data_IF_442001660429
#
_entry.id   IF_442001660429
#
_cell.length_a   1.000
_cell.length_b   1.000
_cell.length_c   1.000
_cell.angle_alpha   90.00
_cell.angle_beta   90.00
_cell.angle_gamma   90.00
#
_symmetry.space_group_name_H-M   'P 1'
#
loop_
_entity.id
_entity.type
_entity.pdbx_description
1 polymer ?
#
# COMPACT_ATOMS: atom_id res chain seq x y z
N UNK A 1 -10.13 28.95 -8.96
CA UNK A 1 -8.92 28.55 -9.05
C UNK A 1 -8.04 28.89 -9.39
N UNK A 2 -6.86 29.14 -8.33
CA UNK A 2 -5.55 29.94 -9.04
C UNK A 2 -4.44 28.62 -9.13
N UNK A 3 -3.61 28.78 -9.92
CA UNK A 3 -3.04 27.93 -10.25
C UNK A 3 -1.36 28.34 -10.99
N UNK A 4 -0.36 28.14 -10.34
CA UNK A 4 0.91 28.55 -10.66
C UNK A 4 1.38 28.41 -12.19
N UNK A 5 1.62 29.48 -12.67
CA UNK A 5 2.05 29.53 -13.90
C UNK A 5 3.40 28.55 -14.35
N UNK A 6 4.24 28.14 -13.47
CA UNK A 6 5.11 27.55 -13.62
C UNK A 6 4.45 25.45 -13.78
N UNK A 7 3.59 25.54 -12.58
CA UNK A 7 2.70 24.39 -12.74
C UNK A 7 2.18 24.13 -14.11
N UNK A 8 1.75 24.90 -14.70
CA UNK A 8 0.75 24.72 -16.26
C UNK A 8 1.78 24.68 -17.56
N UNK A 9 2.98 25.56 -17.17
CA UNK A 9 4.60 24.91 -18.00
C UNK A 9 4.79 23.81 -18.30
N UNK A 10 5.20 23.40 -17.17
CA UNK A 10 5.26 21.97 -16.43
C UNK A 10 4.50 21.08 -16.70
N UNK A 11 3.24 21.01 -16.68
CA UNK A 11 2.37 19.53 -17.17
C UNK A 11 1.37 20.55 -19.01
N UNK A 12 2.49 21.14 -19.28
CA UNK A 12 2.52 21.12 -20.93
C UNK A 12 2.16 20.15 -21.79
N UNK A 13 1.09 19.40 -22.31
CA UNK A 13 0.87 17.95 -23.35
C UNK A 13 1.01 18.71 -24.44
N UNK A 14 2.15 19.06 -25.08
CA UNK A 14 2.56 19.60 -26.57
C UNK A 14 3.54 18.14 -26.61
N UNK A 15 3.78 18.03 -27.55
CA UNK A 15 4.75 16.98 -28.12
C UNK A 15 5.90 17.02 -27.34
N UNK A 16 6.48 18.41 -27.33
CA UNK A 16 7.67 19.08 -26.76
C UNK A 16 8.00 18.52 -25.66
N UNK A 17 6.69 18.69 -24.99
CA UNK A 17 6.62 18.84 -23.29
C UNK A 17 6.42 17.38 -22.81
N UNK A 18 5.46 16.48 -23.41
CA UNK A 18 5.31 15.31 -23.26
C UNK A 18 4.85 14.66 -24.60
N UNK A 19 5.43 12.94 -24.25
CA UNK A 19 5.37 12.05 -25.03
C UNK A 19 3.82 11.14 -25.34
N UNK A 20 2.95 10.78 -25.85
CA UNK A 20 1.51 10.75 -25.78
C UNK A 20 2.03 9.01 -26.29
N UNK A 21 2.77 8.90 -26.88
CA UNK A 21 2.86 7.38 -26.86
C UNK A 21 3.51 6.35 -25.73
N UNK A 22 4.28 7.15 -24.76
CA UNK A 22 5.12 6.46 -23.65
C UNK A 22 4.29 6.89 -22.39
N UNK A 23 3.50 7.69 -22.39
CA UNK A 23 3.11 8.97 -21.41
C UNK A 23 4.01 9.63 -20.49
N UNK A 24 5.03 9.88 -20.99
CA UNK A 24 6.31 10.56 -20.02
C UNK A 24 6.45 11.81 -20.37
N UNK A 25 6.83 13.04 -19.51
CA UNK A 25 7.04 14.27 -19.65
C UNK A 25 8.50 14.13 -20.47
N UNK A 26 8.34 15.01 -21.49
CA UNK A 26 10.03 15.34 -21.90
C UNK A 26 9.76 16.66 -21.56
N UNK A 27 9.67 17.02 -20.57
CA UNK A 27 9.91 18.61 -20.12
C UNK A 27 12.02 18.42 -19.73
N UNK A 28 12.60 19.31 -20.13
CA UNK A 28 13.96 19.51 -19.62
C UNK A 28 13.57 20.80 -18.84
N UNK A 29 13.64 20.23 -17.06
CA UNK A 29 13.87 21.05 -15.87
C UNK A 29 14.27 22.82 -15.66
N UNK A 30 15.58 22.64 -17.18
CA UNK A 30 15.96 23.78 -17.37
C UNK A 30 15.20 24.29 -18.33
N UNK A 31 14.42 23.97 -18.69
CA UNK A 31 13.46 25.22 -19.33
C UNK A 31 12.38 25.89 -18.70
N UNK A 32 12.41 25.47 -17.28
CA UNK A 32 11.31 26.43 -16.58
C UNK A 32 12.47 27.61 -16.19
N UNK A 33 12.44 28.23 -16.60
CA UNK A 33 13.26 29.63 -16.35
C UNK A 33 12.73 30.85 -15.40
N UNK A 34 13.48 31.33 -14.46
CA UNK A 34 12.90 32.12 -13.66
C UNK A 34 12.20 33.36 -13.88
N UNK A 35 12.40 33.50 -15.20
CA UNK A 35 11.79 34.68 -15.86
C UNK A 35 11.02 34.11 -16.93
N UNK A 36 9.61 32.90 -16.50
CA UNK A 36 8.44 32.62 -17.21
C UNK A 36 7.72 33.23 -16.85
N UNK A 37 6.71 34.25 -18.06
CA UNK A 37 5.78 34.70 -17.78
C UNK A 37 4.60 34.85 -18.89
N UNK A 38 3.60 34.84 -18.18
CA UNK A 38 2.64 34.62 -19.62
C UNK A 38 1.67 36.03 -20.03
N UNK A 39 2.32 36.18 -21.32
CA UNK A 39 1.43 37.40 -22.24
C UNK A 39 0.43 36.87 -22.56
N UNK A 40 -0.16 36.12 -22.65
CA UNK A 40 -1.71 36.35 -23.01
C UNK A 40 -2.32 34.88 -22.80
N UNK A 41 -3.42 34.91 -22.39
CA UNK A 41 -4.66 34.11 -22.54
C UNK A 41 -5.59 33.92 -23.20
N UNK A 42 -5.85 32.55 -24.09
CA UNK A 42 -7.39 32.96 -24.87
C UNK A 42 -8.14 31.44 -24.11
N UNK A 43 -9.32 31.61 -23.99
CA UNK A 43 -10.35 31.20 -23.86
C UNK A 43 -10.59 30.15 -25.28
N UNK A 44 -10.98 28.47 -25.54
CA UNK A 44 -11.10 27.78 -26.71
C UNK A 44 -12.60 27.94 -27.01
N UNK A 45 -12.87 28.00 -28.27
CA UNK A 45 -14.19 27.63 -28.48
C UNK A 45 -15.52 26.93 -27.51
N UNK A 46 -16.46 27.51 -27.35
CA UNK A 46 -16.90 27.07 -26.21
C UNK A 46 -16.77 26.76 -24.92
N UNK A 47 -15.65 27.62 -24.28
CA UNK A 47 -15.25 27.98 -23.24
C UNK A 47 -14.89 26.33 -22.39
N UNK A 48 -14.27 25.00 -23.52
CA UNK A 48 -13.86 24.21 -22.65
C UNK A 48 -12.62 24.09 -21.80
N UNK A 49 -11.88 25.29 -22.71
CA UNK A 49 -10.20 24.92 -22.20
C UNK A 49 -10.10 26.64 -22.40
N UNK A 50 -7.94 26.41 -22.43
CA UNK A 50 -7.30 27.87 -22.92
C UNK A 50 -6.51 27.42 -23.33
N UNK A 51 -5.91 28.42 -23.80
CA UNK A 51 -4.77 28.72 -24.62
C UNK A 51 -3.62 29.69 -23.77
N UNK A 52 -2.35 29.40 -23.38
CA UNK A 52 -1.68 30.04 -23.00
C UNK A 52 -0.45 30.30 -23.91
N UNK A 53 0.02 31.73 -24.04
CA UNK A 53 0.83 32.14 -25.20
C UNK A 53 1.95 32.54 -23.88
N UNK A 54 3.12 31.90 -24.03
CA UNK A 54 4.45 32.62 -23.10
C UNK A 54 5.31 33.32 -23.38
N UNK A 55 5.97 33.96 -22.71
CA UNK A 55 7.23 35.38 -23.27
C UNK A 55 8.47 34.57 -24.31
N UNK A 56 8.47 33.39 -23.67
CA UNK A 56 10.11 32.87 -24.98
C UNK A 56 9.22 31.78 -26.40
N UNK A 57 8.29 32.55 -26.46
CA UNK A 57 7.15 32.01 -27.68
C UNK A 57 6.46 30.98 -27.37
N UNK A 58 5.91 30.13 -27.04
CA UNK A 58 5.53 28.45 -26.72
C UNK A 58 4.20 29.16 -26.44
N UNK A 59 3.40 28.02 -27.21
CA UNK A 59 2.07 27.64 -26.15
C UNK A 59 1.37 26.46 -25.79
N UNK A 60 0.95 26.55 -24.63
CA UNK A 60 0.70 25.62 -23.77
C UNK A 60 -1.30 25.53 -24.22
N UNK A 61 -1.77 24.65 -23.95
CA UNK A 61 -3.39 24.20 -24.32
C UNK A 61 -3.73 22.80 -23.16
N UNK A 62 -5.18 23.74 -22.37
CA UNK A 62 -5.76 22.61 -21.81
C UNK A 62 -7.05 22.79 -21.90
N UNK A 63 -7.57 21.56 -21.56
CA UNK A 63 -9.06 21.21 -21.23
C UNK A 63 -9.09 21.58 -19.93
N UNK A 64 -10.31 22.49 -19.37
CA UNK A 64 -10.84 22.52 -18.18
C UNK A 64 -10.87 21.74 -17.17
N UNK A 65 -12.16 20.52 -17.96
CA UNK A 65 -11.64 19.26 -17.09
C UNK A 65 -10.67 18.42 -16.62
N UNK A 66 -9.79 18.53 -18.09
CA UNK A 66 -8.27 17.57 -17.08
C UNK A 66 -7.26 18.88 -16.51
N UNK A 67 -7.63 19.93 -16.19
CA UNK A 67 -7.06 21.07 -15.27
C UNK A 67 -7.60 20.48 -13.75
N UNK A 68 -8.73 20.68 -13.85
CA UNK A 68 -9.47 20.30 -12.70
C UNK A 68 -9.51 18.74 -12.31
N UNK A 69 -9.27 17.60 -12.98
CA UNK A 69 -8.60 16.43 -12.68
C UNK A 69 -7.30 16.43 -12.47
N UNK A 70 -6.61 17.24 -12.59
CA UNK A 70 -5.22 17.58 -12.81
C UNK A 70 -4.36 18.18 -11.84
N UNK A 71 -5.01 19.06 -11.42
CA UNK A 71 -4.32 20.34 -10.88
C UNK A 71 -4.89 19.88 -9.15
N UNK A 72 -4.13 19.69 -8.40
CA UNK A 72 -3.70 18.85 -7.38
C UNK A 72 -4.05 20.16 -6.37
N UNK A 73 -5.09 19.82 -5.56
CA UNK A 73 -5.48 21.44 -4.88
C UNK A 73 -5.73 20.87 -3.52
N UNK A 74 -7.06 19.49 -3.45
CA UNK A 74 -6.84 18.73 -2.30
C UNK A 74 -7.16 17.33 -3.06
N UNK A 75 -6.91 16.20 -2.63
CA UNK A 75 -6.68 14.73 -2.62
C UNK A 75 -6.48 14.23 -3.91
N UNK A 76 -6.12 13.05 -4.21
CA UNK A 76 -6.25 12.28 -5.09
C UNK A 76 -7.75 11.48 -4.66
N UNK A 77 -8.67 11.76 -5.49
CA UNK A 77 -9.96 10.63 -5.36
C UNK A 77 -9.50 9.56 -5.42
N UNK A 78 -9.91 8.37 -4.97
CA UNK A 78 -9.32 7.10 -4.79
C UNK A 78 -10.47 6.13 -5.47
N UNK A 79 -11.06 6.03 -6.85
CA UNK A 79 -11.75 4.86 -7.17
C UNK A 79 -12.58 4.45 -6.32
N UNK A 80 -11.95 3.25 -5.53
CA UNK A 80 -12.14 2.76 -4.65
C UNK A 80 -12.01 3.50 -3.16
N UNK A 81 -13.08 3.96 -2.37
CA UNK A 81 -13.01 4.09 -0.60
C UNK A 81 -12.46 2.87 -0.19
N UNK A 82 -12.01 3.35 0.39
CA UNK A 82 -11.30 2.64 2.09
C UNK A 82 -12.65 2.85 2.86
N UNK A 83 -13.00 1.49 3.53
CA UNK A 83 -14.07 0.84 4.59
C UNK A 83 -12.84 0.77 6.03
N UNK A 84 -13.25 1.45 6.79
CA UNK A 84 -12.89 0.93 8.38
C UNK A 84 -13.74 0.12 9.10
N UNK A 85 -12.63 -1.27 9.43
CA UNK A 85 -13.38 -2.53 9.59
C UNK A 85 -13.30 -2.84 11.17
N UNK A 86 -14.29 -3.60 12.01
CA UNK A 86 -14.19 -4.49 12.98
C UNK A 86 -14.78 -6.05 12.80
N UNK A 87 -14.63 -6.64 13.96
CA UNK A 87 -15.48 -7.92 13.56
C UNK A 87 -16.72 -7.32 13.72
N UNK A 88 -17.76 -6.52 14.19
CA UNK A 88 -19.25 -6.69 14.02
C UNK A 88 -19.00 -6.47 12.58
N UNK A 89 -18.85 -5.41 12.18
CA UNK A 89 -18.81 -4.87 10.74
C UNK A 89 -18.97 -6.40 9.58
N UNK A 90 -17.25 -7.33 9.69
CA UNK A 90 -16.59 -8.38 9.34
C UNK A 90 -17.90 -9.47 9.43
N UNK A 91 -18.23 -9.78 10.59
CA UNK A 91 -19.92 -11.15 10.98
C UNK A 91 -21.02 -10.27 10.17
N UNK A 92 -21.39 -9.03 9.81
CA UNK A 92 -22.62 -8.75 9.67
C UNK A 92 -22.94 -8.74 7.96
N UNK A 93 -21.67 -9.25 7.37
CA UNK A 93 -21.64 -9.16 5.70
C UNK A 93 -20.81 -9.97 5.06
N UNK A 94 -21.03 -10.79 4.20
CA UNK A 94 -20.08 -11.70 3.46
C UNK A 94 -18.75 -11.19 3.28
N UNK A 95 -17.49 -12.08 3.54
CA UNK A 95 -16.33 -11.71 3.46
C UNK A 95 -15.89 -11.20 1.97
N UNK A 96 -14.85 -11.04 1.76
CA UNK A 96 -14.56 -10.63 0.47
C UNK A 96 -13.83 -11.75 -0.29
N UNK A 97 -14.60 -12.61 -0.65
CA UNK A 97 -14.05 -13.99 -1.20
C UNK A 97 -13.95 -13.99 -2.82
N UNK A 98 -13.12 -14.31 -3.67
CA UNK A 98 -13.10 -14.43 -5.00
C UNK A 98 -12.82 -15.68 -5.00
N UNK A 99 -13.51 -16.45 -6.33
CA UNK A 99 -13.20 -17.79 -6.42
C UNK A 99 -12.31 -17.78 -7.44
N UNK A 100 -11.01 -19.22 -6.82
CA UNK A 100 -10.16 -19.10 -7.82
C UNK A 100 -10.08 -18.83 -9.47
N UNK A 101 -11.11 -19.50 -10.08
CA UNK A 101 -11.21 -19.84 -11.37
C UNK A 101 -11.74 -18.53 -12.30
N UNK A 102 -12.64 -17.58 -11.09
CA UNK A 102 -12.66 -15.83 -11.15
C UNK A 102 -11.77 -14.99 -11.77
N UNK A 103 -10.86 -15.42 -10.07
CA UNK A 103 -9.87 -14.57 -10.31
C UNK A 103 -8.76 -14.95 -11.15
N UNK A 104 -8.68 -16.28 -12.26
CA UNK A 104 -7.92 -16.43 -12.68
C UNK A 104 -8.06 -16.29 -14.15
N UNK A 105 -9.41 -16.25 -14.74
CA UNK A 105 -9.48 -16.88 -15.70
C UNK A 105 -10.25 -15.10 -16.25
N UNK A 106 -11.28 -14.34 -15.50
CA UNK A 106 -12.25 -13.57 -15.66
C UNK A 106 -11.53 -12.10 -15.17
N UNK A 107 -11.42 -11.03 -16.31
CA UNK A 107 -10.89 -9.24 -15.79
C UNK A 107 -11.90 -8.95 -14.32
N UNK A 108 -13.14 -9.15 -14.74
CA UNK A 108 -14.24 -8.92 -13.10
C UNK A 108 -13.73 -9.45 -11.94
N UNK A 109 -13.18 -10.96 -12.35
CA UNK A 109 -12.92 -11.28 -10.41
C UNK A 109 -11.31 -10.84 -10.33
N UNK A 110 -10.20 -10.78 -11.26
CA UNK A 110 -9.25 -9.72 -10.59
C UNK A 110 -9.07 -8.27 -10.41
N UNK A 111 -10.37 -8.06 -11.07
CA UNK A 111 -11.10 -6.59 -10.56
C UNK A 111 -11.80 -6.66 -9.17
N UNK A 112 -12.33 -7.41 -9.04
CA UNK A 112 -12.72 -7.57 -7.63
C UNK A 112 -11.59 -7.70 -6.55
N UNK A 113 -10.83 -9.29 -6.46
CA UNK A 113 -9.35 -8.84 -6.11
C UNK A 113 -9.09 -7.21 -5.54
N UNK A 114 -8.75 -6.66 -6.65
CA UNK A 114 -7.94 -5.42 -6.63
C UNK A 114 -8.89 -4.63 -5.83
N UNK A 115 -10.73 -4.93 -6.19
CA UNK A 115 -11.18 -3.84 -4.93
C UNK A 115 -11.42 -3.83 -3.71
N UNK A 116 -11.47 -5.41 -3.83
CA UNK A 116 -11.66 -6.31 -2.12
C UNK A 116 -9.97 -5.58 -1.48
N UNK A 117 -8.97 -5.60 -1.99
CA UNK A 117 -7.79 -5.14 -1.52
C UNK A 117 -7.76 -3.72 -0.59
N UNK A 118 -8.34 -2.39 -1.91
CA UNK A 118 -8.23 -1.13 -1.77
C UNK A 118 -9.04 -0.79 -1.08
N UNK A 119 -10.41 -1.47 -0.88
CA UNK A 119 -11.55 -0.69 0.01
C UNK A 119 -10.88 -1.74 0.83
N UNK A 120 -11.12 -2.87 1.69
CA UNK A 120 -10.91 -3.74 3.43
C UNK A 120 -9.18 -3.74 3.56
N UNK A 121 -8.45 -3.67 2.48
CA UNK A 121 -6.69 -3.99 2.80
C UNK A 121 -7.11 -5.56 2.91
N UNK A 122 -7.62 -6.22 2.43
CA UNK A 122 -7.74 -7.91 2.24
C UNK A 122 -8.58 -8.35 1.46
N UNK A 123 -8.17 -9.52 0.67
CA UNK A 123 -9.24 -10.37 -0.45
C UNK A 123 -8.79 -11.97 -0.06
N UNK A 124 -9.56 -12.91 0.00
CA UNK A 124 -9.59 -14.02 0.04
C UNK A 124 -10.00 -14.92 -1.40
N UNK A 125 -9.03 -15.83 -2.03
CA UNK A 125 -9.29 -15.95 -2.93
C UNK A 125 -9.28 -18.37 -2.76
N UNK A 126 -10.51 -18.61 -2.74
CA UNK A 126 -10.85 -19.42 -2.44
C UNK A 126 -10.93 -20.70 -3.60
N UNK A 127 -10.37 -22.04 -3.05
CA UNK A 127 -10.43 -23.01 -4.08
C UNK A 127 -9.44 -23.32 -5.05
N UNK A 128 -7.53 -22.06 -4.41
CA UNK A 128 -6.50 -22.25 -5.00
C UNK A 128 -5.86 -23.57 -4.63
N UNK A 129 -5.20 -24.41 -5.48
CA UNK A 129 -4.73 -26.27 -5.30
C UNK A 129 -3.40 -25.38 -3.49
N UNK A 130 -3.31 -26.96 -3.54
CA UNK A 130 -2.65 -26.10 -1.96
C UNK A 130 -1.13 -26.40 -2.67
N UNK A 131 -0.20 -26.01 -2.97
CA UNK A 131 1.12 -25.87 -3.87
C UNK A 131 1.68 -24.57 -3.64
N UNK A 132 2.96 -24.34 -3.29
CA UNK A 132 3.33 -23.62 -3.86
C UNK A 132 4.05 -22.57 -5.48
N UNK A 133 3.43 -23.64 -6.15
CA UNK A 133 3.31 -23.06 -7.56
C UNK A 133 1.85 -22.57 -7.81
N UNK A 134 0.65 -23.25 -7.28
CA UNK A 134 -0.08 -22.51 -7.64
C UNK A 134 -0.51 -21.62 -6.78
N UNK A 135 -0.03 -21.24 -5.65
CA UNK A 135 0.39 -20.11 -4.67
C UNK A 135 0.57 -18.89 -5.96
N UNK A 136 2.14 -18.81 -6.59
CA UNK A 136 2.84 -18.69 -6.96
C UNK A 136 1.92 -17.59 -7.92
N UNK A 137 1.37 -18.80 -8.86
CA UNK A 137 0.45 -18.30 -10.31
C UNK A 137 -0.60 -17.29 -9.72
N UNK A 138 -0.98 -17.62 -8.99
CA UNK A 138 -2.51 -16.53 -8.03
C UNK A 138 -1.68 -15.34 -8.00
N UNK A 139 -0.50 -15.20 -7.16
CA UNK A 139 0.31 -13.93 -7.09
C UNK A 139 0.24 -13.21 -8.21
N UNK A 140 1.16 -13.97 -9.38
CA UNK A 140 1.41 -13.62 -10.48
C UNK A 140 0.33 -12.89 -11.12
N UNK A 141 -0.84 -13.29 -11.37
CA UNK A 141 -2.02 -12.90 -11.65
C UNK A 141 -2.39 -11.63 -11.43
N UNK A 142 -2.30 -11.39 -10.51
CA UNK A 142 -2.06 -9.86 -9.79
C UNK A 142 -1.31 -8.61 -10.11
N UNK A 143 0.29 -9.46 -9.76
CA UNK A 143 1.23 -8.62 -9.81
C UNK A 143 2.29 -9.64 -9.76
N UNK A 144 3.90 -8.65 -9.90
CA UNK A 144 4.84 -9.22 -9.67
C UNK A 144 5.52 -10.09 -8.25
N UNK A 145 6.14 -10.94 -7.98
CA UNK A 145 6.41 -11.55 -6.90
C UNK A 145 7.90 -10.62 -6.18
N UNK A 146 7.93 -10.26 -5.09
CA UNK A 146 8.76 -9.16 -4.45
C UNK A 146 9.74 -9.88 -3.65
N UNK A 147 11.16 -10.07 -4.58
CA UNK A 147 12.12 -11.39 -3.79
C UNK A 147 12.87 -10.61 -3.02
N UNK A 148 12.53 -11.10 -1.60
CA UNK A 148 13.16 -10.66 0.07
C UNK A 148 14.97 -12.02 0.13
N UNK A 149 15.14 -11.46 1.57
CA UNK A 149 16.02 -12.37 2.00
C UNK A 149 15.31 -13.78 2.70
N UNK A 150 14.18 -13.86 2.39
CA UNK A 150 13.43 -15.21 2.43
C UNK A 150 13.38 -15.88 1.42
N UNK A 151 13.33 -15.32 -0.31
CA UNK A 151 13.00 -15.86 -1.34
C UNK A 151 12.21 -15.50 -2.15
N UNK A 152 11.76 -15.44 -3.41
CA UNK A 152 10.70 -15.43 -3.82
C UNK A 152 9.33 -15.98 -3.50
N UNK A 153 9.13 -16.79 -3.44
CA UNK A 153 8.41 -17.67 -2.57
C UNK A 153 8.69 -18.35 -1.33
N UNK A 154 8.19 -18.48 -0.26
CA UNK A 154 8.79 -19.49 1.14
C UNK A 154 7.79 -20.18 1.71
N UNK A 155 7.93 -21.50 1.90
CA UNK A 155 7.13 -22.32 2.39
C UNK A 155 7.67 -22.31 4.26
N UNK A 156 7.06 -22.09 4.80
CA UNK A 156 7.82 -22.27 6.50
C UNK A 156 6.55 -23.28 7.20
N UNK A 157 6.96 -23.96 8.18
CA UNK A 157 6.30 -24.58 9.56
C UNK A 157 6.69 -24.16 10.42
N UNK A 158 6.31 -24.59 11.66
CA UNK A 158 6.51 -24.53 13.31
C UNK A 158 7.72 -25.48 13.48
N UNK A 159 9.03 -25.67 12.29
CA UNK A 159 10.18 -25.88 12.63
C UNK A 159 11.40 -25.64 13.63
N UNK A 160 10.98 -24.23 13.99
CA UNK A 160 12.27 -23.07 14.06
C UNK A 160 13.51 -23.45 13.29
N UNK A 161 13.59 -23.45 12.16
CA UNK A 161 14.63 -23.50 11.39
C UNK A 161 14.94 -21.92 10.72
N UNK A 162 14.22 -21.06 11.45
CA UNK A 162 14.88 -19.21 11.16
C UNK A 162 15.08 -18.99 12.80
N UNK A 163 15.73 -17.67 12.52
CA UNK A 163 15.41 -16.84 13.92
C UNK A 163 13.94 -16.05 13.61
N UNK A 164 13.04 -16.35 13.37
CA UNK A 164 11.57 -15.74 13.38
C UNK A 164 10.90 -16.19 13.72
N UNK A 165 9.79 -15.53 14.68
CA UNK A 165 9.01 -16.16 15.88
C UNK A 165 7.77 -16.58 14.76
N UNK A 166 7.86 -16.50 13.45
CA UNK A 166 7.01 -17.02 12.55
C UNK A 166 7.33 -18.64 12.67
N UNK A 167 8.30 -19.14 13.13
CA UNK A 167 8.77 -20.77 12.71
C UNK A 167 8.73 -21.19 13.98
N UNK A 168 7.91 -20.58 14.91
CA UNK A 168 7.77 -20.86 16.48
C UNK A 168 6.19 -21.87 16.60
N UNK A 169 5.70 -22.19 17.58
CA UNK A 169 4.29 -22.89 17.98
C UNK A 169 3.60 -21.39 18.84
N UNK A 170 4.62 -20.73 19.02
CA UNK A 170 4.30 -19.00 19.72
C UNK A 170 3.15 -18.53 19.21
N UNK A 171 2.08 -18.31 19.50
CA UNK A 171 0.84 -17.14 19.32
C UNK A 171 1.38 -15.95 19.03
N UNK A 172 1.23 -15.56 17.71
CA UNK A 172 1.88 -14.04 16.92
C UNK A 172 0.51 -13.16 17.33
N UNK A 173 0.98 -12.08 17.54
CA UNK A 173 0.49 -10.84 17.63
C UNK A 173 -0.23 -10.17 16.37
N UNK A 174 -0.79 -9.58 16.16
CA UNK A 174 -1.06 -8.57 15.42
C UNK A 174 0.09 -8.11 14.78
N UNK A 175 0.61 -8.29 13.81
CA UNK A 175 1.83 -7.41 13.26
C UNK A 175 1.59 -6.66 11.75
N UNK A 176 3.04 -6.13 11.04
CA UNK A 176 2.70 -5.64 9.88
C UNK A 176 4.54 -6.48 9.86
N UNK A 177 4.85 -7.38 8.41
CA UNK A 177 5.58 -7.79 8.21
C UNK A 177 6.86 -7.19 7.32
N UNK A 178 8.34 -6.95 7.43
CA UNK A 178 9.37 -6.32 7.16
C UNK A 178 9.37 -4.88 7.09
N UNK A 179 9.07 -4.92 8.80
CA UNK A 179 8.78 -3.75 8.45
C UNK A 179 10.45 -2.59 8.62
N UNK A 180 11.34 -3.71 9.02
CA UNK A 180 13.19 -3.23 8.84
C UNK A 180 13.39 -3.20 7.76
N UNK A 181 12.68 -3.30 6.80
CA UNK A 181 12.85 -2.93 5.17
C UNK A 181 12.67 -1.20 5.15
N UNK A 182 13.28 -0.64 4.10
CA UNK A 182 12.90 0.48 3.69
C UNK A 182 11.63 0.69 3.25
N UNK A 183 11.47 0.44 2.37
CA UNK A 183 9.75 -0.45 1.81
C UNK A 183 9.36 -1.62 2.05
N UNK A 184 8.58 -1.49 3.15
CA UNK A 184 8.08 -2.95 3.41
C UNK A 184 7.20 -3.36 2.67
N UNK A 185 6.95 -5.36 2.18
CA UNK A 185 6.08 -5.62 1.52
C UNK A 185 4.80 -4.87 1.05
N UNK A 186 4.02 -4.43 0.22
CA UNK A 186 2.83 -3.87 0.03
C UNK A 186 1.63 -4.14 -0.03
N UNK A 187 1.86 -5.99 -0.35
CA UNK A 187 1.01 -7.04 -0.29
C UNK A 187 1.76 -8.37 0.55
N UNK A 188 0.99 -8.78 1.28
CA UNK A 188 1.60 -10.24 1.91
C UNK A 188 0.77 -11.18 1.64
N UNK A 189 1.03 -12.38 1.03
CA UNK A 189 0.24 -13.79 0.55
C UNK A 189 0.24 -15.03 1.83
N UNK A 190 -0.52 -15.29 1.47
CA UNK A 190 -0.65 -16.50 2.89
C UNK A 190 -1.71 -17.52 2.15
N UNK A 191 -0.92 -18.53 2.40
CA UNK A 191 -1.64 -19.61 1.46
C UNK A 191 -1.44 -21.17 2.48
N UNK A 192 -2.39 -21.32 3.39
CA UNK A 192 -2.03 -22.80 4.19
C UNK A 192 -2.23 -24.04 3.23
N UNK A 193 -0.90 -24.56 2.94
CA UNK A 193 -1.16 -26.03 2.20
C UNK A 193 -1.24 -27.07 3.03
N UNK A 194 -1.33 -27.32 4.21
CA UNK A 194 -1.39 -28.17 5.50
C UNK A 194 -1.20 -27.56 6.91
N UNK A 195 -2.76 -28.22 7.23
CA UNK A 195 -2.81 -27.86 8.82
C UNK A 195 -3.00 -29.42 9.56
N UNK A 196 -2.41 -29.69 10.61
CA UNK A 196 -2.67 -30.38 11.24
C UNK A 196 -2.65 -30.29 13.08
N UNK A 197 -3.73 -30.58 13.91
CA UNK A 197 -3.97 -30.06 15.13
C UNK A 197 -4.74 -29.05 15.48
N UNK A 198 -4.91 -28.33 16.49
CA UNK A 198 -5.59 -27.78 16.90
C UNK A 198 -5.10 -25.90 16.90
N UNK A 199 -5.51 -25.14 17.06
CA UNK A 199 -5.18 -23.41 16.69
C UNK A 199 -4.89 -22.99 15.48
N UNK A 200 -4.13 -22.28 15.43
CA UNK A 200 -3.25 -22.08 13.68
C UNK A 200 -4.58 -21.22 13.41
N UNK A 201 -5.42 -20.67 14.04
CA UNK A 201 -6.08 -19.18 13.22
C UNK A 201 -5.39 -18.00 12.72
N UNK A 202 -5.62 -17.46 11.36
CA UNK A 202 -5.75 -16.59 10.75
C UNK A 202 -5.98 -14.85 11.97
N UNK A 203 -5.40 -14.61 12.16
CA UNK A 203 -5.72 -13.39 12.90
C UNK A 203 -5.83 -11.70 12.44
N UNK A 204 -6.93 -11.20 11.25
CA UNK A 204 -7.01 -10.12 10.23
C UNK A 204 -7.31 -8.63 11.60
N UNK A 205 -6.48 -7.74 11.17
CA UNK A 205 -7.69 -6.66 11.79
C UNK A 205 -6.93 -5.49 11.17
N UNK A 206 -7.83 -4.20 11.12
CA UNK A 206 -7.66 -3.07 10.08
C UNK A 206 -7.25 -2.17 11.31
N UNK A 207 -5.65 -1.73 10.69
CA UNK A 207 -4.90 -1.25 11.42
C UNK A 207 -5.03 0.44 11.46
N UNK A 208 -5.72 0.79 10.05
CA UNK A 208 -5.87 2.02 9.69
C UNK A 208 -7.42 2.57 10.97
N UNK A 209 -8.40 1.42 10.81
CA UNK A 209 -9.43 1.92 11.40
C UNK A 209 -8.75 2.12 13.48
N UNK A 210 -7.50 1.25 13.64
CA UNK A 210 -7.66 1.37 14.92
C UNK A 210 -6.82 2.32 15.41
N UNK A 211 -6.02 2.72 14.67
CA UNK A 211 -5.15 4.08 14.35
C UNK A 211 -6.21 5.04 14.89
N UNK A 212 -7.29 4.97 13.57
CA UNK A 212 -8.47 6.40 13.82
C UNK A 212 -8.64 6.39 15.23
N UNK A 213 -9.27 5.28 15.76
CA UNK A 213 -9.57 5.17 16.96
C UNK A 213 -8.83 5.67 18.33
N UNK A 214 -7.56 5.45 17.92
CA UNK A 214 -6.41 6.04 18.73
C UNK A 214 -6.07 7.32 18.91
N UNK A 215 -6.07 7.50 17.85
CA UNK A 215 -5.64 9.15 17.75
C UNK A 215 -7.17 9.67 18.11
N UNK A 216 -8.46 9.05 18.13
CA UNK A 216 -9.29 10.05 18.52
C UNK A 216 -9.48 10.11 20.28
N UNK A 217 -8.62 8.95 20.68
CA UNK A 217 -8.46 8.81 22.13
C UNK A 217 -7.49 9.16 22.88
N UNK A 218 -6.38 9.61 22.04
CA UNK A 218 -4.97 9.73 22.12
C UNK A 218 -4.32 10.57 21.62
N UNK A 219 -5.17 11.54 21.09
CA UNK A 219 -4.41 12.57 20.42
C UNK A 219 -3.02 13.22 20.40
N UNK A 220 -2.05 13.19 21.25
CA UNK A 220 -0.72 13.74 21.89
C UNK A 220 -0.12 12.45 21.53
N UNK A 221 -0.36 11.21 22.08
CA UNK A 221 0.60 10.06 21.50
C UNK A 221 0.40 9.79 19.94
N UNK A 222 -0.96 9.83 19.43
CA UNK A 222 -0.85 9.38 18.07
C UNK A 222 -0.11 10.13 16.77
N UNK A 223 0.16 11.74 17.74
CA UNK A 223 1.09 12.89 17.03
C UNK A 223 2.75 11.94 17.58
N UNK A 224 3.17 11.50 18.47
CA UNK A 224 4.22 11.07 18.70
C UNK A 224 4.40 9.61 17.54
N UNK A 225 3.72 9.11 17.42
CA UNK A 225 4.08 7.67 16.44
C UNK A 225 3.89 8.43 14.79
N UNK A 226 3.41 9.65 14.67
CA UNK A 226 3.66 10.35 13.35
C UNK A 226 5.14 10.76 12.73
N UNK A 227 5.59 11.20 14.21
CA UNK A 227 6.64 12.32 14.02
C UNK A 227 7.97 11.29 14.88
N UNK A 228 7.85 10.73 15.77
CA UNK A 228 9.29 10.36 15.87
C UNK A 228 9.85 9.26 15.29
N UNK A 229 10.63 9.20 14.86
CA UNK A 229 11.49 7.88 14.02
C UNK A 229 12.13 7.31 14.81
N UNK A 230 12.13 5.53 14.56
CA UNK A 230 12.36 4.72 15.52
C UNK A 230 12.92 3.65 14.44
N UNK A 231 14.15 2.92 15.29
CA UNK A 231 14.30 1.99 14.55
C UNK A 231 13.98 0.58 14.24
N UNK A 232 13.70 0.27 12.98
CA UNK A 232 13.43 -1.32 12.49
C UNK A 232 14.63 -2.18 12.48
N UNK A 233 14.94 -3.30 13.26
CA UNK A 233 15.62 -4.04 13.22
C UNK A 233 15.71 -5.68 12.89
N UNK A 234 16.25 -6.06 12.14
CA UNK A 234 16.54 -7.96 12.01
C UNK A 234 17.38 -8.26 11.90
N UNK A 235 17.95 -9.12 12.65
CA UNK A 235 18.92 -9.61 12.90
C UNK A 235 19.10 -11.48 13.31
N UNK A 236 19.90 -11.94 11.92
CA UNK A 236 19.82 -13.33 12.25
C UNK A 236 21.16 -13.70 11.78
N UNK A 237 22.06 -14.46 13.13
CA UNK A 237 23.21 -15.06 12.84
C UNK A 237 23.45 -16.38 11.58
N UNK A 238 24.42 -16.39 10.92
CA UNK A 238 24.41 -17.52 9.89
C UNK A 238 24.15 -18.86 10.81
N UNK A 239 23.33 -19.52 10.06
CA UNK A 239 23.73 -21.12 9.89
C UNK A 239 23.70 -21.80 8.73
N UNK A 240 22.89 -23.31 8.27
CA UNK A 240 23.01 -24.23 7.70
C UNK A 240 22.49 -23.27 5.96
N UNK A 241 20.82 -23.01 6.95
CA UNK A 241 19.52 -22.13 6.28
C UNK A 241 20.05 -20.64 5.41
N UNK A 242 21.13 -19.99 6.16
CA UNK A 242 20.72 -18.58 5.82
C UNK A 242 21.94 -18.53 6.54
N UNK A 243 22.41 -17.46 4.95
CA UNK A 243 24.20 -16.68 5.06
C UNK A 243 24.04 -15.39 6.48
N UNK A 244 23.23 -15.42 7.44
CA UNK A 244 22.85 -14.60 8.22
C UNK A 244 22.58 -13.02 7.74
N UNK A 245 21.43 -12.31 8.16
CA UNK A 245 21.78 -10.98 7.73
C UNK A 245 20.94 -10.20 8.90
N UNK A 246 21.54 -8.84 8.58
CA UNK A 246 21.03 -7.99 9.40
C UNK A 246 20.48 -6.66 8.57
N UNK A 247 19.37 -6.10 8.76
CA UNK A 247 18.79 -5.22 8.13
C UNK A 247 18.32 -4.40 9.08
N UNK A 248 18.50 -3.30 8.57
CA UNK A 248 17.84 -1.56 9.98
C UNK A 248 17.23 -0.48 9.13
N UNK A 249 16.34 -0.27 9.16
CA UNK A 249 15.93 1.03 9.05
C UNK A 249 15.14 2.15 9.83
N UNK A 250 14.95 3.32 9.31
CA UNK A 250 14.61 4.19 9.88
C UNK A 250 13.43 4.97 9.69
N UNK A 251 12.03 5.00 10.42
CA UNK A 251 10.73 5.06 10.35
C UNK A 251 9.95 5.98 11.17
N UNK A 252 8.87 6.50 10.90
CA UNK A 252 7.87 6.46 11.94
C UNK A 252 7.16 5.65 11.56
N UNK A 253 6.44 5.12 13.56
CA UNK A 253 5.48 3.58 12.85
C UNK A 253 4.32 4.24 12.21
N UNK A 254 3.91 5.39 12.20
CA UNK A 254 2.82 5.83 11.10
C UNK A 254 3.37 6.63 10.36
N UNK A 255 2.87 6.63 9.04
CA UNK A 255 2.96 7.64 8.47
C UNK A 255 1.56 7.99 7.54
N UNK A 256 1.45 9.20 7.23
CA UNK A 256 0.10 10.00 6.71
C UNK A 256 0.69 10.60 5.42
N UNK A 257 -0.20 10.74 4.27
CA UNK A 257 -0.24 11.70 2.98
C UNK A 257 0.06 12.75 3.45
N UNK A 258 0.49 13.89 3.07
CA UNK A 258 0.74 15.24 3.07
C UNK A 258 0.00 15.83 2.83
N UNK A 259 -0.81 15.53 1.11
CA UNK A 259 -1.42 16.48 0.66
C UNK A 259 -3.32 15.41 1.26
N UNK A 260 -3.34 14.49 1.41
CA UNK A 260 -4.56 14.04 1.70
C UNK A 260 -4.96 13.77 2.84
N UNK A 261 -3.82 13.97 3.99
CA UNK A 261 -3.90 13.33 5.32
C UNK A 261 -4.48 12.08 5.30
N UNK A 262 -4.38 11.27 4.99
CA UNK A 262 -4.94 10.06 4.82
C UNK A 262 -3.79 8.77 5.43
N UNK A 263 -3.97 7.84 5.86
CA UNK A 263 -3.08 6.58 6.61
C UNK A 263 -2.27 6.36 5.07
N UNK A 264 -1.30 6.36 5.31
CA UNK A 264 -0.22 5.53 4.08
C UNK A 264 0.26 4.31 4.75
N UNK A 265 0.78 4.11 5.86
CA UNK A 265 1.60 2.82 6.35
C UNK A 265 1.50 2.85 8.07
N UNK A 266 1.49 1.38 8.21
CA UNK A 266 1.82 1.40 9.97
C UNK A 266 2.63 0.41 9.94
N UNK A 267 3.76 0.26 10.56
CA UNK A 267 4.52 -0.14 10.65
C UNK A 267 4.62 -0.51 12.67
N UNK A 268 4.38 -2.44 12.53
CA UNK A 268 4.07 -2.63 13.88
C UNK A 268 4.55 -3.83 13.87
N UNK A 269 5.77 -4.16 14.89
CA UNK A 269 6.00 -5.57 15.14
C UNK A 269 5.76 -5.68 16.78
N UNK A 270 5.24 -7.07 17.20
CA UNK A 270 5.04 -7.16 18.54
C UNK A 270 6.53 -7.34 19.13
N UNK A 271 7.74 -7.68 18.53
CA UNK A 271 9.26 -7.76 19.32
C UNK A 271 10.09 -7.31 20.16
N UNK A 272 9.42 -5.96 20.21
CA UNK A 272 10.39 -4.84 21.46
C UNK A 272 9.04 -4.71 22.44
N UNK A 273 9.06 -5.55 23.78
CA UNK A 273 8.01 -5.92 24.84
C UNK A 273 7.77 -4.42 25.19
N UNK A 274 6.58 -4.37 25.60
CA UNK A 274 6.03 -2.96 26.23
C UNK A 274 6.02 -3.01 27.46
N UNK A 275 5.92 -2.29 28.27
CA UNK A 275 5.44 -2.41 29.95
C UNK A 275 4.07 -3.12 30.29
N UNK A 276 4.43 -3.58 31.21
CA UNK A 276 2.86 -4.31 31.96
C UNK A 276 1.70 -3.35 32.07
N UNK A 277 1.80 -1.70 32.24
CA UNK A 277 1.05 -1.18 32.28
C UNK A 277 0.28 -0.41 31.14
N UNK A 278 0.86 -1.05 30.06
CA UNK A 278 0.58 -0.95 28.86
C UNK A 278 -1.18 -1.88 29.05
N UNK A 279 -2.36 -1.71 29.60
CA UNK A 279 -2.74 -3.02 30.17
C UNK A 279 -3.36 -3.55 29.03
N UNK A 280 -3.25 -5.10 29.83
CA UNK A 280 -3.65 -6.15 28.16
C UNK A 280 -5.06 -6.20 27.76
N UNK A 281 -5.44 -5.33 26.40
CA UNK A 281 -5.63 -4.97 25.46
C UNK A 281 -5.36 -5.24 24.37
N UNK A 282 -5.90 -6.10 23.57
CA UNK A 282 -5.55 -6.56 22.17
C UNK A 282 -5.55 -5.53 21.47
N UNK A 283 -4.47 -4.89 20.85
CA UNK A 283 -4.27 -4.04 19.85
C UNK A 283 -3.74 -4.31 18.59
N UNK A 284 -3.75 -3.80 17.38
CA UNK A 284 -4.15 -4.22 16.08
C UNK A 284 -3.89 -3.40 15.11
N UNK A 285 -3.22 -4.02 13.47
CA UNK A 285 -2.66 -3.60 12.63
C UNK A 285 -2.85 -3.51 11.39
N UNK A 286 -3.28 -3.12 10.44
CA UNK A 286 -3.58 -3.94 9.03
C UNK A 286 -2.30 -3.18 8.09
N UNK A 287 -1.50 -4.22 7.05
CA UNK A 287 -1.18 -3.80 5.73
C UNK A 287 -1.94 -4.55 4.82
N UNK A 288 -2.07 -4.60 3.40
CA UNK A 288 -2.45 -5.15 2.47
C UNK A 288 -2.41 -6.27 2.60
N UNK A 289 -3.63 -7.55 3.11
CA UNK A 289 -3.03 -9.13 3.20
C UNK A 289 -3.95 -9.99 2.37
N UNK A 290 -3.16 -10.74 1.75
CA UNK A 290 -4.12 -11.22 0.59
C UNK A 290 -4.32 -13.23 1.06
N UNK A 291 -5.07 -13.61 1.20
CA UNK A 291 -5.62 -15.27 1.10
C UNK A 291 -5.69 -15.96 0.13
N UNK A 292 -4.78 -17.26 -0.11
CA UNK A 292 -5.81 -18.11 -0.56
C UNK A 292 -6.23 -19.25 0.39
N UNK A 293 -7.26 -19.93 0.41
CA UNK A 293 -7.86 -20.47 1.41
C UNK A 293 -8.84 -21.90 0.47
N UNK A 294 -8.04 -22.38 1.33
CA UNK A 294 -8.60 -24.07 1.76
C UNK A 294 -9.48 -24.38 2.94
N UNK A 295 -9.40 -23.50 3.86
CA UNK A 295 -9.54 -23.92 5.42
C UNK A 295 -8.14 -23.43 6.45
N UNK A 296 -7.85 -23.16 7.33
CA UNK A 296 -9.10 -22.35 8.63
C UNK A 296 -8.51 -20.70 8.67
N UNK A 297 -9.94 -20.13 9.50
CA UNK A 297 -9.81 -18.84 9.66
C UNK A 297 -9.18 -18.64 11.08
#
# INVERSE_FOLDING_TARGET
MVVPAVWLRDHCMSPEYYNHETQQKNADPNHLTRNLKIDSVELTDNDCGFTIFWNDGHVSKFAMDWLQGNYYKEKPDSATKRVYWDKNLMESQPLPIVPHEDHMKLEAGLAETVSNLCKYGFSIVEGCKETEEATEKVVERLSFVQETLFGKMWTFTSDGLRSDTAYSTQALGSHTDLSYMETPAGIQVFHCLKHTGSGGETLLVDGFHALDVFREAYPEDFELLTKIVVPHEYKEEPSDASPGYHLYSLGTTVRIHPASGEFIQLRYVVGYGLPDWFGRLLIHMSCKVYFMKNYII
#
